data_IF_290806701258
#
_entry.id   IF_290806701258
#
_cell.length_a   1.000
_cell.length_b   1.000
_cell.length_c   1.000
_cell.angle_alpha   90.00
_cell.angle_beta   90.00
_cell.angle_gamma   90.00
#
_symmetry.space_group_name_H-M   'P 1'
#
loop_
_entity.id
_entity.type
_entity.pdbx_description
1 polymer ?
#
# COMPACT_ATOMS: atom_id res chain seq x y z
N UNK A 1 13.99 13.29 6.14
CA UNK A 1 13.21 12.65 5.12
C UNK A 1 12.07 13.87 4.51
N UNK A 2 12.36 13.52 3.14
CA UNK A 2 10.66 14.57 2.39
C UNK A 2 9.58 13.00 2.43
N UNK A 3 8.36 13.86 2.48
CA UNK A 3 7.27 12.50 1.65
C UNK A 3 7.48 12.07 0.77
N UNK A 4 7.14 10.82 0.42
CA UNK A 4 7.34 9.91 -0.48
C UNK A 4 9.15 9.23 -0.64
N UNK A 5 9.98 9.80 -0.30
CA UNK A 5 11.25 9.50 -0.40
C UNK A 5 11.21 7.85 0.37
N UNK A 6 10.63 7.22 1.15
CA UNK A 6 10.57 6.03 1.53
C UNK A 6 9.59 5.55 1.51
N UNK A 7 9.12 4.52 0.83
CA UNK A 7 7.82 3.75 1.43
C UNK A 7 7.86 2.47 1.41
N UNK A 8 7.01 2.13 3.04
CA UNK A 8 7.02 0.78 3.16
C UNK A 8 5.62 0.17 3.12
N UNK A 9 5.91 -0.76 1.75
CA UNK A 9 4.91 -1.85 1.49
C UNK A 9 4.88 -3.10 1.81
N UNK A 10 3.77 -3.51 2.82
CA UNK A 10 3.21 -5.02 3.04
C UNK A 10 1.81 -4.95 2.61
N UNK A 11 2.31 -6.57 2.22
CA UNK A 11 1.06 -7.56 2.10
C UNK A 11 0.92 -8.69 2.92
N UNK A 12 -0.37 -8.57 3.70
CA UNK A 12 -0.36 -9.94 4.40
C UNK A 12 -2.00 -10.06 4.02
N UNK A 13 -2.27 -11.74 4.41
CA UNK A 13 -3.36 -12.66 4.24
C UNK A 13 -3.93 -12.47 5.66
N UNK A 14 -5.80 -12.24 5.17
CA UNK A 14 -6.21 -12.36 7.11
C UNK A 14 -6.87 -13.35 6.91
N UNK A 15 -6.08 -14.80 7.49
CA UNK A 15 -6.17 -15.94 7.98
C UNK A 15 -7.62 -16.29 8.47
N UNK A 16 -8.97 -16.68 8.01
CA UNK A 16 -9.61 -17.57 8.58
C UNK A 16 -10.98 -15.98 9.27
N UNK A 17 -10.48 -14.69 8.67
CA UNK A 17 -11.33 -13.62 8.05
C UNK A 17 -11.55 -13.14 7.23
N UNK A 18 -12.94 -13.40 6.34
CA UNK A 18 -13.47 -13.03 5.42
C UNK A 18 -14.40 -11.49 5.98
N UNK A 19 -14.12 -10.78 5.13
CA UNK A 19 -14.73 -9.24 4.97
C UNK A 19 -16.24 -9.94 4.19
N UNK A 20 -17.48 -9.31 4.23
CA UNK A 20 -18.66 -9.22 3.61
C UNK A 20 -18.15 -9.27 2.04
N UNK A 21 -17.42 -8.47 1.74
CA UNK A 21 -16.91 -8.79 0.42
C UNK A 21 -15.85 -9.72 0.09
N UNK A 22 -15.50 -10.62 0.92
CA UNK A 22 -14.74 -11.95 0.23
C UNK A 22 -13.75 -11.38 0.15
N UNK A 23 -13.03 -10.36 0.92
CA UNK A 23 -11.68 -9.97 0.74
C UNK A 23 -10.91 -10.41 2.07
N UNK A 24 -9.90 -11.12 0.94
CA UNK A 24 -8.56 -11.74 1.80
C UNK A 24 -7.48 -11.59 1.86
N UNK A 25 -6.81 -10.30 1.08
CA UNK A 25 -5.75 -9.49 1.71
C UNK A 25 -5.81 -8.68 2.09
N UNK A 26 -5.04 -7.77 2.53
CA UNK A 26 -4.85 -6.32 3.33
C UNK A 26 -3.65 -6.20 2.45
N UNK A 27 -3.49 -4.71 2.32
CA UNK A 27 -2.14 -4.19 1.70
C UNK A 27 -2.12 -2.70 2.04
N UNK A 28 -0.38 -2.23 2.81
CA UNK A 28 -0.45 -1.25 3.82
C UNK A 28 0.29 -0.50 2.96
N UNK A 29 0.38 0.80 2.58
CA UNK A 29 1.46 1.40 2.25
C UNK A 29 1.71 2.30 3.75
N UNK A 30 2.79 3.09 4.17
CA UNK A 30 3.82 3.73 4.74
C UNK A 30 4.58 4.78 4.55
N UNK A 31 4.35 5.99 4.73
CA UNK A 31 5.52 7.05 4.61
C UNK A 31 6.52 6.96 5.32
N UNK A 32 7.38 6.82 5.17
CA UNK A 32 8.77 6.99 6.38
C UNK A 32 8.61 7.95 6.87
N UNK A 33 8.51 9.15 6.19
CA UNK A 33 8.61 10.66 6.82
C UNK A 33 7.64 11.14 7.52
N UNK A 34 6.31 10.93 6.73
CA UNK A 34 5.13 11.34 7.22
C UNK A 34 4.25 10.49 8.52
N UNK A 35 4.81 9.54 8.41
CA UNK A 35 3.94 8.55 8.70
C UNK A 35 2.41 8.05 8.69
N UNK A 36 2.07 8.25 7.53
CA UNK A 36 1.05 8.33 7.13
C UNK A 36 0.78 6.97 6.28
N UNK A 37 -0.24 6.55 6.95
CA UNK A 37 -0.62 5.05 6.49
C UNK A 37 -1.83 4.96 5.22
N UNK A 38 -1.65 4.33 4.70
CA UNK A 38 -3.14 3.78 3.90
C UNK A 38 -3.02 2.42 3.56
N UNK A 39 -4.37 2.25 3.95
CA UNK A 39 -5.05 0.24 3.86
C UNK A 39 -5.65 0.26 2.48
N UNK A 40 -5.70 -0.89 1.74
CA UNK A 40 -5.99 -1.44 0.77
C UNK A 40 -6.56 -2.67 0.91
N UNK A 41 -7.74 -3.48 1.23
CA UNK A 41 -8.07 -4.91 1.06
C UNK A 41 -8.27 -5.38 -0.33
N UNK A 42 -7.86 -6.45 -0.57
CA UNK A 42 -7.91 -7.92 -1.69
C UNK A 42 -8.32 -8.20 -1.52
N UNK A 43 -9.26 -9.14 -2.54
CA UNK A 43 -9.05 -10.31 -2.94
C UNK A 43 -8.84 -11.09 -2.94
N UNK A 44 -7.63 -11.00 -4.61
CA UNK A 44 -6.63 -11.88 -4.82
C UNK A 44 -5.16 -10.70 -4.55
N UNK A 45 -4.08 -11.89 -4.58
CA UNK A 45 -2.87 -11.20 -4.19
C UNK A 45 -2.22 -10.02 -5.49
N UNK A 46 -2.87 -10.57 -6.90
CA UNK A 46 -2.74 -10.28 -8.35
C UNK A 46 -3.43 -8.51 -8.29
N UNK A 47 -4.60 -8.41 -7.40
CA UNK A 47 -4.74 -7.38 -7.20
C UNK A 47 -3.59 -6.14 -6.56
N UNK A 48 -2.26 -6.53 -5.85
CA UNK A 48 -1.45 -5.70 -5.56
C UNK A 48 -1.13 -4.81 -6.21
N UNK A 49 -0.82 -5.44 -7.04
CA UNK A 49 0.06 -4.06 -8.43
C UNK A 49 -0.82 -3.42 -9.14
N UNK A 50 -1.94 -3.49 -8.96
CA UNK A 50 -3.36 -2.87 -9.51
C UNK A 50 -3.35 -1.21 -8.03
N UNK A 51 -3.03 -1.60 -6.99
CA UNK A 51 -3.50 -0.81 -5.89
C UNK A 51 -2.36 -0.10 -5.74
N UNK A 52 -1.03 -0.72 -5.94
CA UNK A 52 0.03 0.31 -5.99
C UNK A 52 0.16 1.15 -6.87
N UNK A 53 -0.49 0.90 -8.27
CA UNK A 53 -0.61 1.98 -9.21
C UNK A 53 -1.33 3.23 -8.76
N UNK A 54 -2.80 2.61 -8.01
CA UNK A 54 -3.32 3.88 -7.78
C UNK A 54 -2.70 4.41 -6.61
N UNK A 55 -2.43 3.79 -5.94
CA UNK A 55 -1.64 4.80 -4.89
C UNK A 55 -0.48 5.39 -4.86
N UNK A 56 0.21 4.95 -5.75
CA UNK A 56 1.22 5.71 -6.54
C UNK A 56 0.82 7.03 -7.07
N UNK A 57 0.01 6.71 -7.88
CA UNK A 57 -0.58 7.59 -9.04
C UNK A 57 -1.22 9.21 -8.14
N UNK A 58 -2.01 8.78 -7.41
CA UNK A 58 -2.82 9.71 -6.02
C UNK A 58 -2.05 10.43 -5.26
N UNK A 59 -0.63 9.75 -4.56
CA UNK A 59 -0.19 10.71 -3.93
C UNK A 59 0.88 11.45 -4.24
N UNK A 60 1.82 10.86 -5.34
CA UNK A 60 2.03 11.51 -6.60
C UNK A 60 1.68 12.90 -7.07
N UNK A 61 0.42 12.52 -6.85
CA UNK A 61 -0.25 14.19 -7.80
C UNK A 61 -0.88 14.64 -6.35
N UNK A 62 -0.91 14.46 -5.52
CA UNK A 62 -1.38 15.56 -4.35
C UNK A 62 -0.34 15.95 -3.42
N UNK A 63 1.50 15.42 -3.27
CA UNK A 63 1.92 16.02 -3.21
C UNK A 63 2.98 16.30 -3.95
N UNK A 64 2.69 16.21 -5.49
CA UNK A 64 3.77 16.60 -6.59
C UNK A 64 5.17 16.47 -6.54
N UNK A 65 5.38 15.06 -6.12
CA UNK A 65 6.74 14.47 -5.84
C UNK A 65 6.46 13.02 -6.48
N UNK A 66 7.58 12.22 -6.83
CA UNK A 66 7.39 10.78 -6.93
C UNK A 66 7.94 10.22 -5.76
N UNK A 67 7.34 8.54 -5.86
CA UNK A 67 8.34 7.81 -4.91
C UNK A 67 9.87 7.68 -4.99
N UNK A 68 10.38 8.03 -4.54
CA UNK A 68 12.12 7.76 -4.73
C UNK A 68 12.66 5.98 -4.73
N UNK A 69 11.54 5.87 -3.34
CA UNK A 69 12.20 3.96 -3.01
C UNK A 69 10.74 4.09 -2.40
N UNK A 70 10.75 1.85 -3.08
CA UNK A 70 9.33 1.25 -2.34
C UNK A 70 10.06 -0.09 -1.58
N UNK A 71 9.94 -0.05 -0.59
CA UNK A 71 10.49 -1.40 0.11
C UNK A 71 8.97 -2.05 0.38
N UNK A 72 9.02 -3.50 -0.32
CA UNK A 72 8.25 -4.25 0.23
C UNK A 72 8.57 -5.38 1.16
N UNK A 73 7.51 -5.47 1.90
CA UNK A 73 7.68 -6.55 3.07
C UNK A 73 6.32 -7.52 3.04
N UNK A 74 6.68 -8.75 3.44
CA UNK A 74 5.83 -9.72 3.77
C UNK A 74 5.75 -10.04 5.10
N UNK A 75 4.07 -9.96 5.38
CA UNK A 75 3.71 -10.42 6.50
C UNK A 75 3.80 -12.07 6.91
#
# INVERSE_FOLDING_TARGET
>A
MAPLDLIHSDLCEMNGLLTREGKRYFMTFVDDATRFCYIYMLKTKDEASHNFKIYKAEVENQLERKIKRLRDDHC
#
